data_IF_317424397200
#
_entry.id   IF_317424397200
#
_cell.length_a   1.000
_cell.length_b   1.000
_cell.length_c   1.000
_cell.angle_alpha   90.00
_cell.angle_beta   90.00
_cell.angle_gamma   90.00
#
_symmetry.space_group_name_H-M   'P 1'
#
loop_
_entity.id
_entity.type
_entity.pdbx_description
1 polymer ?
#
# COMPACT_ATOMS: atom_id res chain seq x y z
N UNK A 1 80.65 11.77 33.71
CA UNK A 1 79.50 10.94 32.50
C UNK A 1 78.33 11.19 32.77
N UNK A 2 77.45 12.29 32.03
CA UNK A 2 75.86 12.25 32.46
C UNK A 2 75.41 11.35 31.37
N UNK A 3 74.47 10.53 31.81
CA UNK A 3 73.61 10.02 30.88
C UNK A 3 72.36 10.72 30.77
N UNK A 4 71.82 11.26 29.55
CA UNK A 4 70.74 11.82 28.90
C UNK A 4 69.43 10.78 28.77
N UNK A 5 68.30 11.29 29.53
CA UNK A 5 66.86 9.86 29.11
C UNK A 5 66.26 10.41 27.85
N UNK A 6 66.19 8.74 27.16
CA UNK A 6 65.60 8.51 25.71
C UNK A 6 64.17 9.57 26.25
N UNK A 7 63.49 10.16 25.71
CA UNK A 7 61.66 10.13 25.71
C UNK A 7 61.02 9.41 24.62
N UNK A 8 60.39 8.61 25.56
CA UNK A 8 59.34 7.31 25.07
C UNK A 8 58.38 8.13 24.24
N UNK A 9 58.30 8.06 23.00
CA UNK A 9 57.42 8.38 22.08
C UNK A 9 56.04 7.51 22.37
N UNK A 10 54.52 7.96 22.92
CA UNK A 10 53.60 7.47 22.54
C UNK A 10 53.02 7.60 21.52
N UNK A 11 52.64 6.17 20.82
CA UNK A 11 52.10 6.22 19.58
C UNK A 11 50.98 5.96 20.06
N UNK A 12 49.84 7.52 20.03
CA UNK A 12 48.57 7.84 19.94
C UNK A 12 47.90 6.66 18.72
N UNK A 13 47.54 5.38 18.67
CA UNK A 13 47.04 5.48 17.33
C UNK A 13 45.30 5.75 17.33
N UNK A 14 45.08 7.05 17.01
CA UNK A 14 43.70 7.37 16.28
C UNK A 14 42.93 6.36 15.62
N UNK A 15 42.36 5.12 16.16
CA UNK A 15 41.05 4.49 15.79
C UNK A 15 40.04 5.69 14.69
N UNK A 16 40.40 5.87 12.99
CA UNK A 16 39.24 6.21 12.68
C UNK A 16 38.36 5.13 12.21
N UNK A 17 37.38 5.16 13.47
CA UNK A 17 35.78 4.76 13.11
C UNK A 17 35.15 5.12 12.16
N UNK A 18 34.93 4.27 10.75
CA UNK A 18 34.70 5.24 9.49
C UNK A 18 33.04 4.99 9.89
N UNK A 19 32.42 6.07 10.22
CA UNK A 19 30.92 5.64 10.34
C UNK A 19 30.87 5.97 8.88
N UNK A 20 30.47 4.75 8.30
CA UNK A 20 30.08 4.60 6.82
C UNK A 20 28.45 4.59 6.73
N UNK A 21 28.04 5.74 6.57
CA UNK A 21 26.56 5.75 6.50
C UNK A 21 25.79 4.28 5.92
N UNK A 22 25.19 3.69 7.06
CA UNK A 22 24.27 2.48 6.54
C UNK A 22 23.34 3.19 5.96
N UNK A 23 23.63 3.49 4.84
CA UNK A 23 22.44 3.38 3.55
C UNK A 23 22.18 1.74 3.30
N UNK A 24 20.61 1.73 4.42
CA UNK A 24 20.20 0.42 4.60
C UNK A 24 19.12 0.46 2.95
N UNK A 25 20.38 -0.17 1.62
CA UNK A 25 19.30 -0.31 0.67
C UNK A 25 17.92 -0.50 0.98
N UNK A 26 17.30 -0.35 0.95
CA UNK A 26 15.85 -0.70 0.44
C UNK A 26 15.79 -1.51 -0.57
N UNK A 27 16.17 -2.80 0.00
CA UNK A 27 15.74 -4.05 -1.58
C UNK A 27 14.77 -3.57 -2.22
N UNK A 28 14.80 -3.14 -3.62
CA UNK A 28 13.76 -3.15 -4.09
C UNK A 28 13.12 -4.18 -4.45
N UNK A 29 12.44 -4.77 -3.65
CA UNK A 29 11.48 -5.78 -3.84
C UNK A 29 10.75 -6.17 -5.01
N UNK A 30 11.63 -6.56 -5.96
CA UNK A 30 11.29 -7.11 -7.68
C UNK A 30 10.12 -8.09 -7.73
N UNK A 31 8.74 -7.70 -8.23
CA UNK A 31 7.97 -8.46 -7.77
C UNK A 31 8.12 -9.13 -9.48
N UNK A 32 8.22 -10.80 -9.62
CA UNK A 32 8.21 -11.20 -11.21
C UNK A 32 7.23 -10.76 -11.54
N UNK A 33 7.14 -10.29 -13.21
CA UNK A 33 6.40 -9.79 -14.03
C UNK A 33 4.64 -10.44 -13.78
N UNK A 34 5.18 -11.51 -14.20
CA UNK A 34 4.02 -12.51 -14.36
C UNK A 34 3.20 -12.41 -12.89
N UNK A 35 3.54 -12.39 -11.89
CA UNK A 35 2.92 -12.44 -10.48
C UNK A 35 2.50 -11.19 -10.40
N UNK A 36 3.37 -9.76 -10.64
CA UNK A 36 2.79 -8.70 -11.09
C UNK A 36 1.15 -8.67 -11.61
N UNK A 37 1.33 -9.27 -12.68
CA UNK A 37 -0.22 -9.20 -13.45
C UNK A 37 -1.14 -9.58 -13.03
N UNK A 38 -1.12 -10.92 -12.58
CA UNK A 38 -1.81 -11.72 -11.84
C UNK A 38 -2.70 -10.60 -10.45
N UNK A 39 -1.70 -9.94 -9.53
CA UNK A 39 -2.26 -9.54 -8.93
C UNK A 39 -2.85 -8.54 -9.29
N UNK A 40 -2.03 -7.54 -10.23
CA UNK A 40 -3.25 -6.96 -10.81
C UNK A 40 -4.06 -7.12 -11.71
N UNK A 41 -4.24 -7.90 -12.44
CA UNK A 41 -6.00 -8.07 -12.69
C UNK A 41 -6.94 -8.82 -11.76
N UNK A 42 -6.32 -9.18 -10.51
CA UNK A 42 -6.91 -9.41 -9.48
C UNK A 42 -8.01 -7.97 -8.85
N UNK A 43 -6.88 -7.33 -8.43
CA UNK A 43 -7.45 -5.81 -7.86
C UNK A 43 -8.06 -5.49 -8.79
N UNK A 44 -7.97 -5.77 -10.19
CA UNK A 44 -8.44 -4.83 -11.08
C UNK A 44 -10.24 -5.48 -11.12
N UNK A 45 -10.37 -6.61 -11.00
CA UNK A 45 -11.10 -6.93 -10.65
C UNK A 45 -12.34 -6.46 -9.57
N UNK A 46 -11.84 -6.65 -8.52
CA UNK A 46 -12.65 -6.61 -7.02
C UNK A 46 -12.61 -4.98 -7.19
N UNK A 47 -11.86 -3.92 -7.61
CA UNK A 47 -12.05 -2.64 -7.06
C UNK A 47 -12.38 -1.90 -8.37
N UNK A 48 -12.91 -2.50 -10.21
CA UNK A 48 -13.37 -1.70 -11.24
C UNK A 48 -14.55 -2.56 -11.81
N UNK A 49 -14.34 -3.98 -11.13
CA UNK A 49 -15.75 -5.01 -12.18
C UNK A 49 -14.68 -5.49 -13.05
N UNK A 50 -13.36 -5.33 -13.24
CA UNK A 50 -12.90 -5.49 -14.50
C UNK A 50 -13.25 -5.05 -16.01
N UNK A 51 -13.69 -3.54 -15.37
CA UNK A 51 -13.97 -3.17 -16.57
C UNK A 51 -12.99 -1.73 -16.88
N UNK A 52 -12.77 -1.21 -18.23
CA UNK A 52 -12.00 -0.31 -18.52
C UNK A 52 -12.84 1.17 -17.60
N UNK A 53 -13.92 1.31 -17.76
CA UNK A 53 -14.93 2.92 -17.62
C UNK A 53 -14.54 3.11 -15.59
N UNK A 54 -14.08 1.31 -14.91
CA UNK A 54 -14.23 1.44 -13.85
C UNK A 54 -12.57 1.53 -13.30
N UNK A 55 -11.70 1.76 -13.91
CA UNK A 55 -10.64 2.46 -13.80
C UNK A 55 -10.56 3.88 -14.08
N UNK A 56 -11.68 4.95 -14.11
CA UNK A 56 -11.79 5.96 -13.63
C UNK A 56 -12.82 6.17 -13.00
N UNK A 57 -13.55 7.03 -11.54
CA UNK A 57 -14.14 6.99 -10.66
C UNK A 57 -13.91 7.98 -9.76
N UNK A 58 -15.31 8.72 -9.40
CA UNK A 58 -15.23 10.06 -8.86
C UNK A 58 -16.69 9.73 -7.72
N UNK A 59 -16.29 9.65 -6.62
CA UNK A 59 -17.47 9.00 -5.60
C UNK A 59 -18.19 10.38 -5.49
N UNK A 60 -19.53 10.20 -5.14
CA UNK A 60 -20.52 10.72 -4.16
C UNK A 60 -19.78 11.13 -3.20
N UNK A 61 -19.56 12.91 -2.65
CA UNK A 61 -19.19 13.07 -1.32
C UNK A 61 -17.85 13.25 -1.54
N UNK A 62 -16.48 12.60 -2.36
CA UNK A 62 -15.48 12.89 -2.14
C UNK A 62 -14.98 14.12 -3.33
N UNK A 63 -13.61 14.19 -2.18
CA UNK A 63 -13.24 15.52 -2.77
C UNK A 63 -12.26 15.42 -4.24
N UNK A 64 -12.17 14.26 -4.23
CA UNK A 64 -10.93 13.64 -5.37
C UNK A 64 -11.88 12.58 -6.31
N UNK A 65 -10.87 12.29 -7.48
CA UNK A 65 -10.96 11.60 -8.92
C UNK A 65 -10.39 10.29 -7.92
N UNK A 66 -10.74 9.38 -8.29
CA UNK A 66 -9.95 7.83 -8.10
C UNK A 66 -9.35 7.06 -9.45
N UNK A 67 -8.35 6.77 -9.70
CA UNK A 67 -8.31 6.33 -11.26
C UNK A 67 -6.87 5.16 -11.17
N UNK A 68 -7.11 4.00 -11.71
CA UNK A 68 -6.43 3.00 -11.61
C UNK A 68 -7.21 2.03 -11.06
N UNK A 69 -6.70 0.57 -11.09
CA UNK A 69 -6.70 -0.58 -10.33
C UNK A 69 -6.56 -0.25 -9.36
N UNK A 70 -6.20 0.49 -8.29
CA UNK A 70 -5.77 0.69 -6.80
C UNK A 70 -6.57 2.07 -6.53
N UNK A 71 -7.59 2.16 -7.20
CA UNK A 71 -8.34 3.79 -6.80
C UNK A 71 -7.06 4.96 -6.70
N UNK A 72 -6.42 4.82 -6.92
CA UNK A 72 -5.25 5.74 -6.91
C UNK A 72 -6.05 7.68 -6.67
N UNK A 73 -5.57 7.89 -5.69
CA UNK A 73 -6.43 9.17 -5.76
C UNK A 73 -5.36 10.41 -6.11
N UNK A 74 -6.52 11.33 -6.75
CA UNK A 74 -5.49 12.24 -7.32
C UNK A 74 -6.95 13.26 -7.08
N UNK A 75 -6.03 14.76 -6.18
CA UNK A 75 -6.84 15.97 -5.94
C UNK A 75 -6.90 16.73 -7.35
N UNK A 76 -8.05 17.57 -6.98
CA UNK A 76 -8.02 18.80 -8.03
C UNK A 76 -7.01 20.01 -7.09
N UNK A 77 -7.03 20.79 -7.84
CA UNK A 77 -6.17 22.10 -7.06
C UNK A 77 -6.68 22.89 -6.14
N UNK A 78 -6.44 23.37 -4.70
CA UNK A 78 -7.07 23.40 -4.20
C UNK A 78 -8.14 22.23 -3.10
N UNK A 79 -8.17 21.45 -3.55
CA UNK A 79 -8.50 20.18 -2.94
C UNK A 79 -8.37 19.74 -1.32
N UNK A 80 -9.55 19.50 -0.62
CA UNK A 80 -9.83 19.20 0.79
C UNK A 80 -8.93 17.24 0.72
N UNK A 81 -7.53 17.64 1.08
CA UNK A 81 -6.54 16.37 1.23
C UNK A 81 -6.85 15.67 2.35
N UNK A 82 -7.80 14.90 2.60
CA UNK A 82 -8.09 14.00 3.84
C UNK A 82 -7.47 12.64 3.71
N UNK A 83 -7.48 11.96 2.33
CA UNK A 83 -6.27 10.89 2.14
C UNK A 83 -5.63 11.30 1.39
N UNK A 84 -3.80 10.30 2.04
CA UNK A 84 -2.63 10.35 0.97
C UNK A 84 -2.90 10.09 -0.35
N UNK A 85 -2.80 11.19 -1.05
CA UNK A 85 -2.57 11.14 -2.41
C UNK A 85 -1.65 10.06 -3.19
N UNK A 86 -1.63 9.92 -3.95
CA UNK A 86 -1.71 8.43 -5.12
C UNK A 86 -0.98 8.78 -6.61
N UNK A 87 -1.96 8.91 -7.07
CA UNK A 87 -1.82 8.92 -8.32
C UNK A 87 -1.00 9.69 -8.85
N UNK A 88 -0.29 10.75 -8.78
CA UNK A 88 0.84 11.88 -9.13
C UNK A 88 2.36 10.50 -8.96
N UNK A 89 2.22 9.85 -7.61
CA UNK A 89 2.99 8.65 -7.75
C UNK A 89 3.44 7.63 -8.49
N UNK A 90 2.20 6.93 -8.98
CA UNK A 90 1.63 6.12 -9.93
C UNK A 90 2.25 7.00 -11.53
N UNK A 91 1.83 7.95 -11.78
CA UNK A 91 2.26 8.69 -12.98
C UNK A 91 3.87 8.82 -13.18
N UNK A 92 4.32 8.94 -12.05
CA UNK A 92 5.77 8.83 -12.08
C UNK A 92 6.88 7.84 -11.94
N UNK A 93 5.76 6.76 -11.57
CA UNK A 93 6.68 5.57 -11.59
C UNK A 93 6.22 4.88 -13.05
N UNK A 94 5.33 5.02 -13.55
CA UNK A 94 4.68 4.54 -14.82
C UNK A 94 5.66 5.21 -15.96
N UNK A 95 6.09 6.50 -16.04
CA UNK A 95 7.49 7.17 -16.21
C UNK A 95 8.52 6.53 -16.71
N UNK A 96 8.89 6.22 -15.13
CA UNK A 96 10.36 5.59 -14.80
C UNK A 96 10.39 3.96 -15.41
N UNK A 97 9.26 3.40 -16.04
CA UNK A 97 9.24 2.52 -16.37
C UNK A 97 9.14 2.51 -17.55
N UNK A 98 9.84 3.85 -18.14
CA UNK A 98 9.47 3.88 -19.72
C UNK A 98 7.95 3.77 -20.69
N UNK A 99 6.74 4.08 -19.79
CA UNK A 99 5.70 3.95 -20.51
C UNK A 99 5.91 5.47 -20.63
N UNK A 100 5.06 6.20 -22.31
CA UNK A 100 4.62 7.27 -22.58
C UNK A 100 3.74 7.67 -21.92
N UNK A 101 4.10 8.87 -20.57
CA UNK A 101 2.94 9.52 -19.36
C UNK A 101 2.37 11.29 -20.43
N UNK A 102 1.64 11.30 -20.67
CA UNK A 102 1.22 12.35 -21.24
C UNK A 102 1.65 13.25 -20.47
N UNK A 103 1.64 14.18 -20.66
CA UNK A 103 2.21 15.66 -19.81
C UNK A 103 1.31 16.17 -18.84
N UNK A 104 0.05 16.01 -19.51
CA UNK A 104 -1.14 16.58 -18.17
C UNK A 104 -1.33 15.31 -17.26
N UNK A 105 -1.18 13.89 -17.21
CA UNK A 105 -1.37 12.67 -16.31
C UNK A 105 -0.43 13.45 -15.57
N UNK A 106 0.75 13.81 -15.89
CA UNK A 106 2.03 14.22 -14.28
C UNK A 106 1.91 15.38 -13.93
N UNK A 107 1.16 16.12 -14.31
CA UNK A 107 0.28 17.52 -13.66
C UNK A 107 0.25 17.10 -12.16
N UNK A 108 0.68 17.85 -11.07
CA UNK A 108 0.35 17.84 -9.78
C UNK A 108 -0.73 17.41 -9.65
N UNK A 109 -2.18 18.36 -10.28
CA UNK A 109 -3.22 18.48 -9.87
C UNK A 109 -4.04 18.01 -10.69
N UNK A 110 -5.02 16.87 -10.28
CA UNK A 110 -6.70 16.54 -11.70
C UNK A 110 -7.28 17.49 -11.91
N UNK A 111 -7.03 17.13 -13.27
CA UNK A 111 -7.63 18.23 -14.48
C UNK A 111 -8.86 18.98 -14.42
N UNK A 112 -10.10 17.75 -14.17
CA UNK A 112 -11.19 17.85 -13.09
C UNK A 112 -11.90 18.71 -11.91
N UNK A 113 -12.06 19.80 -11.97
CA UNK A 113 -12.02 20.60 -10.71
C UNK A 113 -13.19 20.09 -9.56
N UNK A 114 -14.01 18.99 -10.19
CA UNK A 114 -14.94 18.52 -9.45
C UNK A 114 -15.51 16.99 -9.82
N UNK A 115 -16.79 16.50 -9.21
CA UNK A 115 -16.79 15.21 -10.25
C UNK A 115 -18.01 15.69 -10.70
N UNK A 116 -18.31 16.91 -10.71
CA UNK A 116 -19.46 17.25 -12.00
C UNK A 116 -18.62 17.55 -13.33
N UNK A 117 -17.89 17.85 -13.54
CA UNK A 117 -16.73 18.34 -14.46
C UNK A 117 -16.10 16.95 -14.79
N UNK A 118 -15.82 16.04 -13.98
CA UNK A 118 -15.11 14.80 -14.45
C UNK A 118 -16.51 13.84 -15.19
N UNK A 119 -17.56 13.95 -14.35
CA UNK A 119 -18.93 13.10 -14.98
C UNK A 119 -19.06 13.51 -16.60
N UNK A 120 -19.48 15.32 -16.54
CA UNK A 120 -19.41 15.47 -18.17
C UNK A 120 -17.98 15.17 -19.26
N UNK A 121 -17.15 15.08 -18.70
CA UNK A 121 -15.86 14.77 -19.30
C UNK A 121 -15.83 12.91 -19.54
N UNK A 122 -16.60 11.95 -19.08
CA UNK A 122 -16.47 10.81 -19.18
C UNK A 122 -16.30 10.46 -20.63
N UNK A 123 -16.25 10.66 -21.56
CA UNK A 123 -16.84 10.78 -23.39
C UNK A 123 -15.23 11.40 -23.61
N UNK A 124 -14.55 12.06 -22.65
CA UNK A 124 -13.77 13.01 -23.97
C UNK A 124 -12.62 12.57 -23.84
N UNK A 125 -11.97 13.36 -25.05
CA UNK A 125 -10.15 12.98 -25.40
C UNK A 125 -9.82 12.52 -24.29
N UNK A 126 -8.96 13.60 -23.53
CA UNK A 126 -8.76 13.01 -22.12
C UNK A 126 -9.04 12.17 -21.04
N UNK A 127 -10.33 11.90 -20.79
CA UNK A 127 -10.36 10.79 -20.47
C UNK A 127 -10.25 9.34 -21.00
N UNK A 128 -10.48 9.01 -22.25
CA UNK A 128 -10.05 8.06 -23.33
C UNK A 128 -8.95 7.54 -23.38
N UNK A 129 -7.77 8.98 -23.44
CA UNK A 129 -6.66 8.94 -22.54
C UNK A 129 -5.97 8.14 -21.55
N UNK A 130 -6.72 8.61 -20.74
CA UNK A 130 -5.85 8.26 -19.65
C UNK A 130 -6.46 6.59 -19.40
N UNK A 131 -7.88 6.42 -19.86
CA UNK A 131 -8.44 4.70 -19.51
C UNK A 131 -7.29 3.81 -20.81
N UNK A 132 -7.15 4.56 -21.42
CA UNK A 132 -5.84 3.78 -22.01
C UNK A 132 -4.64 3.43 -21.53
N UNK A 133 -3.98 4.65 -21.44
CA UNK A 133 -2.94 4.48 -20.61
C UNK A 133 -3.32 3.44 -19.35
N UNK A 134 -4.06 3.51 -18.60
CA UNK A 134 -4.11 2.77 -17.40
C UNK A 134 -4.33 1.11 -17.76
N UNK A 135 -5.92 0.90 -18.91
CA UNK A 135 -5.62 -0.27 -19.17
C UNK A 135 -4.28 -0.98 -19.75
N UNK A 136 -3.47 -0.34 -20.77
CA UNK A 136 -2.58 -0.42 -21.25
C UNK A 136 -1.59 -1.63 -20.32
N UNK A 137 -1.69 -0.65 -18.49
CA UNK A 137 -0.38 -0.73 -17.50
C UNK A 137 -1.17 -1.57 -16.23
N UNK A 138 -2.11 -2.17 -16.59
CA UNK A 138 -2.60 -3.14 -15.46
C UNK A 138 -1.38 -4.02 -14.41
N UNK A 139 -0.26 -4.63 -15.04
CA UNK A 139 0.76 -5.09 -14.42
C UNK A 139 1.60 -4.04 -13.37
N UNK A 140 2.03 -3.16 -14.11
CA UNK A 140 2.88 -2.16 -13.71
C UNK A 140 2.21 -1.41 -12.37
N UNK A 141 0.96 -0.73 -12.75
CA UNK A 141 -0.24 -0.42 -11.26
C UNK A 141 0.03 -1.43 -10.12
N UNK A 142 0.28 -2.87 -10.43
CA UNK A 142 -0.15 -4.32 -10.05
C UNK A 142 1.47 -4.03 -8.75
N UNK A 143 2.29 -3.47 -9.63
CA UNK A 143 4.06 -3.75 -8.86
C UNK A 143 4.10 -2.44 -8.18
N UNK A 144 3.42 -0.94 -9.10
CA UNK A 144 3.34 -0.47 -8.19
C UNK A 144 2.33 -0.20 -6.45
N UNK A 145 1.56 -0.89 -6.23
CA UNK A 145 0.65 -1.02 -5.47
C UNK A 145 1.41 -2.42 -4.58
N UNK A 146 2.00 -3.11 -4.81
CA UNK A 146 3.06 -3.98 -4.14
C UNK A 146 3.86 -3.45 -3.39
N UNK A 147 4.62 -2.21 -3.89
CA UNK A 147 6.10 -1.58 -3.85
C UNK A 147 5.29 -0.60 -2.38
N UNK A 148 4.78 -0.13 -3.02
CA UNK A 148 4.03 0.84 -2.16
C UNK A 148 3.50 0.19 -0.39
N UNK A 149 2.77 -1.22 -0.69
CA UNK A 149 2.25 -2.09 0.46
C UNK A 149 3.39 -2.41 1.28
N UNK A 150 4.69 -3.20 0.75
CA UNK A 150 6.08 -3.05 1.36
C UNK A 150 6.29 -1.75 2.11
N UNK A 151 6.55 -1.22 1.16
CA UNK A 151 6.75 0.34 2.10
C UNK A 151 6.05 0.35 3.51
N UNK A 152 4.36 -0.08 3.52
CA UNK A 152 4.42 0.65 4.62
C UNK A 152 4.29 -0.03 5.86
N UNK A 153 5.44 -0.99 6.10
CA UNK A 153 6.01 -2.05 7.11
C UNK A 153 6.88 -1.15 8.31
N UNK A 154 7.96 -0.16 7.71
CA UNK A 154 7.77 0.78 8.94
C UNK A 154 7.42 1.64 9.43
N UNK A 155 5.98 2.30 8.85
CA UNK A 155 5.09 2.97 9.35
C UNK A 155 4.21 1.93 10.03
N UNK A 156 3.85 0.82 9.90
CA UNK A 156 3.09 -0.31 10.32
C UNK A 156 3.82 -0.59 12.07
N UNK A 157 5.02 -0.97 12.17
CA UNK A 157 5.82 -1.18 13.21
C UNK A 157 5.77 0.11 14.06
N UNK A 158 5.93 1.22 13.82
CA UNK A 158 5.86 2.67 14.23
C UNK A 158 4.61 2.70 15.04
N UNK A 159 3.25 2.23 14.48
CA UNK A 159 1.96 2.95 15.44
C UNK A 159 2.13 1.20 16.15
N UNK A 160 2.43 -0.04 15.93
CA UNK A 160 2.43 -0.83 16.66
C UNK A 160 3.04 -0.98 17.94
N UNK A 161 2.14 -1.68 19.48
CA UNK A 161 3.04 -1.44 20.62
C UNK A 161 4.15 -2.47 20.36
N UNK A 162 5.13 -2.14 21.06
CA UNK A 162 6.68 -2.42 21.23
C UNK A 162 6.79 -3.86 21.58
N UNK A 163 6.11 -4.77 22.00
CA UNK A 163 6.51 -5.81 22.60
C UNK A 163 5.49 -6.92 21.30
N UNK A 164 4.69 -6.18 20.27
CA UNK A 164 4.40 -7.03 19.60
C UNK A 164 4.97 -6.75 17.52
N UNK A 165 6.13 -5.88 17.97
CA UNK A 165 6.58 -5.36 16.50
C UNK A 165 7.63 -6.69 15.98
N UNK A 166 8.17 -7.37 16.45
CA UNK A 166 8.76 -8.50 15.95
C UNK A 166 7.84 -9.38 15.51
N UNK A 167 6.62 -10.11 16.55
CA UNK A 167 5.52 -11.12 15.40
C UNK A 167 5.04 -10.02 14.58
N UNK A 168 4.44 -8.86 14.60
CA UNK A 168 3.88 -8.46 13.53
C UNK A 168 4.91 -8.07 12.13
N UNK A 169 6.03 -7.65 12.22
CA UNK A 169 7.17 -7.75 11.15
C UNK A 169 7.39 -9.28 10.46
N UNK A 170 7.03 -10.76 11.32
CA UNK A 170 7.29 -11.90 10.70
C UNK A 170 6.30 -12.04 9.93
N UNK A 171 5.01 -11.93 10.31
CA UNK A 171 3.78 -11.93 9.53
C UNK A 171 3.98 -11.54 8.84
N UNK A 172 4.02 -10.50 8.47
CA UNK A 172 4.53 -9.24 7.31
C UNK A 172 4.97 -9.87 6.48
N UNK A 173 6.52 -10.17 6.72
CA UNK A 173 7.41 -10.91 5.84
C UNK A 173 7.00 -12.55 5.07
N UNK A 174 6.60 -13.12 6.29
CA UNK A 174 5.79 -14.45 5.43
C UNK A 174 5.13 -14.17 4.63
N UNK A 175 3.72 -13.34 4.63
CA UNK A 175 3.52 -12.23 3.76
C UNK A 175 3.79 -12.20 2.27
N UNK A 176 4.90 -11.25 2.29
CA UNK A 176 5.65 -10.52 1.57
C UNK A 176 6.57 -11.80 0.66
N UNK A 177 6.87 -13.21 1.24
CA UNK A 177 7.05 -14.22 0.70
C UNK A 177 6.86 -14.81 -0.11
N UNK A 178 5.07 -14.80 -0.91
CA UNK A 178 4.74 -15.50 -1.66
C UNK A 178 3.90 -14.40 -2.79
N UNK A 179 3.13 -14.92 -3.64
CA UNK A 179 2.36 -14.23 -4.93
C UNK A 179 0.95 -13.70 -3.85
N UNK A 180 0.45 -15.36 -3.32
CA UNK A 180 -1.03 -15.11 -2.53
C UNK A 180 -0.68 -13.84 -1.59
N UNK A 181 0.66 -14.16 -0.33
CA UNK A 181 0.74 -13.44 0.55
C UNK A 181 0.71 -11.73 0.09
N UNK A 182 1.46 -11.21 -0.97
CA UNK A 182 2.10 -10.15 -1.51
C UNK A 182 -0.12 -9.55 -1.70
N UNK A 183 -1.11 -10.38 -2.48
CA UNK A 183 -1.67 -9.93 -2.50
C UNK A 183 -2.86 -9.35 -1.60
N UNK A 184 -2.49 -10.71 -0.51
CA UNK A 184 -3.23 -9.84 0.99
C UNK A 184 -3.22 -8.85 1.57
N UNK A 185 -1.49 -8.44 1.08
CA UNK A 185 -0.62 -7.11 2.01
C UNK A 185 -1.36 -5.98 1.18
N UNK A 186 -1.85 -6.16 -0.19
CA UNK A 186 -1.79 -4.92 -1.05
C UNK A 186 -3.42 -4.42 -0.97
N UNK A 187 -4.52 -5.87 -1.24
CA UNK A 187 -5.63 -5.58 -1.48
C UNK A 187 -6.16 -5.26 0.23
N UNK A 188 -5.49 -5.69 1.09
CA UNK A 188 -6.03 -5.24 2.11
C UNK A 188 -5.89 -4.06 2.62
N UNK A 189 -4.92 -3.27 2.08
CA UNK A 189 -3.92 -2.03 2.47
C UNK A 189 -5.06 -1.24 1.48
N UNK A 190 -5.56 -1.30 0.63
CA UNK A 190 -6.21 -1.11 -0.45
C UNK A 190 -7.22 -0.39 -0.05
N UNK A 191 -8.20 -1.83 0.36
CA UNK A 191 -9.69 -2.16 0.77
C UNK A 191 -9.75 -1.69 2.26
N UNK A 192 -9.09 -1.95 3.32
CA UNK A 192 -8.99 -0.47 4.86
C UNK A 192 -8.07 -0.24 5.40
N UNK A 193 -6.93 0.40 4.85
CA UNK A 193 -6.04 0.94 5.27
C UNK A 193 -4.82 0.11 5.90
N UNK A 194 -4.00 0.53 6.30
CA UNK A 194 -2.68 0.72 6.86
C UNK A 194 -2.93 0.47 8.70
N UNK A 195 -3.77 0.81 8.91
CA UNK A 195 -4.53 0.74 10.62
C UNK A 195 -3.82 1.78 11.12
N UNK A 196 -3.17 2.44 11.08
CA UNK A 196 -2.11 2.99 11.89
C UNK A 196 -2.65 4.54 11.81
N UNK A 197 -3.47 5.43 11.35
CA UNK A 197 -4.59 6.08 11.70
C UNK A 197 -5.46 5.96 12.69
N UNK A 198 -5.11 6.79 14.14
CA UNK A 198 -5.76 6.97 15.25
C UNK A 198 -7.43 7.41 14.86
N UNK A 199 -7.55 8.10 13.98
CA UNK A 199 -9.10 8.59 13.73
C UNK A 199 -10.00 7.35 13.28
N UNK A 200 -9.16 6.08 12.26
CA UNK A 200 -9.95 5.32 12.01
C UNK A 200 -10.17 4.14 13.06
N UNK A 201 -10.92 4.03 14.09
CA UNK A 201 -10.95 3.29 14.67
C UNK A 201 -12.54 3.83 15.68
N UNK A 202 -13.04 2.41 16.09
CA UNK A 202 -14.35 2.71 17.00
C UNK A 202 -14.33 1.71 18.10
N UNK A 203 -14.35 2.73 19.50
CA UNK A 203 -14.20 1.92 20.70
C UNK A 203 -12.82 1.65 20.92
N UNK A 204 -11.38 2.90 20.31
CA UNK A 204 -10.80 2.35 19.86
C UNK A 204 -9.91 1.37 19.40
N UNK A 205 -10.73 0.42 18.23
CA UNK A 205 -10.22 -0.87 18.03
C UNK A 205 -10.33 -0.37 16.50
N UNK A 206 -9.16 -0.15 15.72
CA UNK A 206 -8.94 -0.27 14.65
C UNK A 206 -9.28 -1.47 13.66
N UNK A 207 -8.96 -1.23 12.09
CA UNK A 207 -9.57 -2.60 11.17
C UNK A 207 -8.68 -2.61 9.90
N UNK A 208 -7.38 -1.84 9.68
CA UNK A 208 -6.53 -1.86 8.99
C UNK A 208 -5.52 -2.95 8.77
N UNK A 209 -4.50 -3.21 8.22
CA UNK A 209 -3.88 -3.85 8.24
C UNK A 209 -2.79 -4.34 9.61
N UNK A 210 -2.83 -3.55 10.46
CA UNK A 210 -2.07 -3.66 11.28
C UNK A 210 -2.78 -4.35 12.52
N UNK A 211 -4.01 -4.11 12.70
CA UNK A 211 -4.79 -5.02 13.29
C UNK A 211 -5.34 -6.65 12.83
N UNK A 212 -5.07 -6.47 11.52
CA UNK A 212 -5.31 -8.01 10.98
C UNK A 212 -4.12 -8.69 11.20
N UNK A 213 -2.75 -8.47 10.90
CA UNK A 213 -1.19 -8.84 11.21
C UNK A 213 -1.37 -9.29 13.15
N UNK A 214 -1.76 -7.98 13.77
CA UNK A 214 -1.99 -8.19 15.56
C UNK A 214 -3.14 -9.59 15.86
N UNK A 215 -3.66 -9.67 14.99
CA UNK A 215 -5.11 -10.90 15.08
C UNK A 215 -4.71 -12.27 14.67
N UNK A 216 -3.67 -12.34 13.26
CA UNK A 216 -3.21 -13.78 13.28
C UNK A 216 -2.31 -14.20 14.35
N UNK A 217 -3.09 -16.18 13.86
CA UNK A 217 -2.13 -16.76 15.61
C UNK A 217 -0.75 -17.38 14.65
N UNK A 218 0.00 -17.32 15.48
CA UNK A 218 1.44 -17.57 15.15
C UNK A 218 2.25 -17.18 14.44
N UNK A 219 3.52 -17.53 13.98
CA UNK A 219 4.15 -16.87 12.68
C UNK A 219 4.38 -17.78 12.10
N UNK A 220 3.26 -17.51 10.82
CA UNK A 220 2.98 -19.17 9.94
C UNK A 220 3.90 -18.53 8.48
N UNK A 221 4.14 -20.09 8.34
CA UNK A 221 5.66 -20.15 6.92
C UNK A 221 4.39 -19.42 5.86
N UNK A 222 5.28 -19.04 4.65
CA UNK A 222 4.44 -18.35 3.72
C UNK A 222 3.81 -19.00 2.62
N UNK A 223 3.71 -20.18 2.65
CA UNK A 223 2.76 -20.87 2.29
C UNK A 223 1.32 -20.88 3.16
N UNK A 224 1.40 -20.97 4.57
CA UNK A 224 0.34 -20.65 5.73
C UNK A 224 -0.37 -19.26 5.60
N UNK A 225 0.61 -18.18 5.59
CA UNK A 225 -0.11 -16.92 5.93
C UNK A 225 -1.01 -16.34 5.22
N UNK A 226 -1.04 -16.61 3.86
CA UNK A 226 -2.74 -15.64 3.18
C UNK A 226 -3.25 -16.37 4.35
N UNK A 227 -3.93 -17.83 4.07
CA UNK A 227 -5.20 -18.63 4.78
C UNK A 227 -5.41 -17.87 6.29
N UNK A 228 -4.72 -18.10 6.93
CA UNK A 228 -4.03 -17.12 8.13
C UNK A 228 -4.77 -15.97 8.54
N UNK A 229 -4.02 -15.14 7.49
CA UNK A 229 -4.66 -13.75 6.68
C UNK A 229 -6.22 -13.63 6.95
N UNK A 230 -6.43 -14.42 6.17
CA UNK A 230 -7.57 -14.35 5.67
C UNK A 230 -8.73 -14.44 6.85
N UNK A 231 -8.62 -15.56 7.82
CA UNK A 231 -9.55 -15.38 9.08
C UNK A 231 -9.32 -14.52 9.94
N UNK A 232 -7.79 -13.83 10.15
CA UNK A 232 -7.53 -12.65 10.87
C UNK A 232 -8.62 -11.34 10.66
N UNK A 233 -8.70 -11.51 9.00
CA UNK A 233 -9.28 -10.30 8.50
C UNK A 233 -10.36 -10.48 8.72
N UNK A 234 -11.57 -11.12 8.33
CA UNK A 234 -12.78 -11.82 9.05
C UNK A 234 -12.93 -11.13 9.83
N UNK A 235 -12.04 -11.69 11.14
CA UNK A 235 -12.74 -11.67 12.56
C UNK A 235 -12.52 -9.60 13.06
N UNK A 236 -11.29 -9.21 12.27
CA UNK A 236 -11.24 -7.88 12.76
C UNK A 236 -12.59 -6.76 11.65
N UNK A 237 -13.04 -7.35 11.02
CA UNK A 237 -14.30 -6.67 10.30
C UNK A 237 -15.08 -7.50 11.05
N UNK A 238 -15.57 -8.56 11.43
CA UNK A 238 -16.39 -8.78 12.28
C UNK A 238 -16.77 -7.62 13.58
N UNK A 239 -15.59 -7.77 14.68
CA UNK A 239 -15.27 -6.60 15.21
C UNK A 239 -15.50 -5.25 14.61
N UNK A 240 -15.22 -4.90 13.64
CA UNK A 240 -15.52 -3.29 13.42
C UNK A 240 -17.29 -3.36 13.22
N UNK A 241 -17.66 -4.47 12.82
CA UNK A 241 -19.02 -4.40 12.83
C UNK A 241 -19.86 -4.23 13.91
N UNK A 242 -19.47 -5.08 15.06
CA UNK A 242 -19.93 -4.88 16.48
C UNK A 242 -19.89 -4.20 17.11
N UNK A 243 -18.49 -3.17 16.60
CA UNK A 243 -18.21 -2.18 17.56
C UNK A 243 -18.72 -0.77 16.31
N UNK A 244 -19.18 -0.71 15.36
CA UNK A 244 -19.79 0.73 14.70
C UNK A 244 -20.51 1.13 15.40
N UNK A 245 -20.98 2.66 15.90
CA UNK A 245 -21.73 3.39 15.85
C UNK A 245 -23.19 3.49 15.27
N UNK A 246 -22.98 2.98 14.10
CA UNK A 246 -23.81 2.75 12.91
C UNK A 246 -24.17 1.62 12.21
N UNK A 247 -24.94 0.91 11.93
CA UNK A 247 -25.26 -0.16 11.53
C UNK A 247 -24.39 -0.87 10.25
N UNK A 248 -23.42 -1.51 10.35
CA UNK A 248 -22.56 -1.75 9.20
C UNK A 248 -22.97 -3.58 8.88
N UNK A 249 -23.64 -4.12 9.04
CA UNK A 249 -24.08 -5.22 8.84
C UNK A 249 -24.39 -5.73 7.23
N UNK A 250 -24.88 -4.44 6.79
CA UNK A 250 -25.07 -4.97 5.43
C UNK A 250 -23.86 -5.00 4.27
N UNK A 251 -22.75 -4.34 4.94
CA UNK A 251 -21.19 -4.83 4.37
C UNK A 251 -20.69 -6.19 4.54
N UNK A 252 -21.47 -6.69 5.44
CA UNK A 252 -20.59 -8.41 6.43
C UNK A 252 -20.36 -9.02 5.27
N UNK A 253 -21.82 -9.59 4.60
CA UNK A 253 -21.41 -10.80 3.17
C UNK A 253 -20.30 -10.44 2.33
N UNK A 254 -20.33 -9.07 1.89
CA UNK A 254 -19.23 -8.73 0.76
C UNK A 254 -17.69 -8.90 1.23
N UNK A 255 -17.21 -7.96 2.45
CA UNK A 255 -16.55 -7.92 3.32
C UNK A 255 -15.98 -9.55 3.75
N UNK A 256 -16.88 -10.20 3.91
CA UNK A 256 -16.25 -11.75 4.24
C UNK A 256 -16.10 -12.47 2.87
N UNK A 257 -16.76 -12.89 2.00
CA UNK A 257 -16.53 -13.42 0.52
C UNK A 257 -15.06 -12.28 0.19
N UNK A 258 -14.65 -10.95 -0.01
CA UNK A 258 -13.19 -10.95 0.10
C UNK A 258 -12.12 -11.52 0.99
N UNK A 259 -12.69 -11.40 2.29
CA UNK A 259 -11.71 -11.96 2.65
C UNK A 259 -11.14 -13.35 3.01
N UNK A 260 -12.19 -14.39 2.44
CA UNK A 260 -12.27 -15.56 1.79
C UNK A 260 -11.43 -15.59 0.93
N UNK A 261 -11.76 -14.94 0.15
CA UNK A 261 -10.71 -14.88 -1.15
C UNK A 261 -9.02 -14.79 -0.83
N UNK A 262 -8.46 -14.27 -0.05
CA UNK A 262 -7.30 -14.23 0.46
C UNK A 262 -6.73 -15.56 0.79
N UNK A 263 -7.76 -17.09 0.96
CA UNK A 263 -6.95 -17.83 1.46
C UNK A 263 -6.81 -19.02 0.06
N UNK A 264 -7.66 -17.98 -0.78
CA UNK A 264 -7.63 -19.18 -2.16
C UNK A 264 -6.37 -18.99 -3.36
N UNK A 265 -5.66 -18.18 -2.99
CA UNK A 265 -4.40 -17.27 -3.46
C UNK A 265 -4.79 -16.60 -5.01
N UNK A 266 -4.06 -16.41 -5.69
CA UNK A 266 -4.22 -15.84 -6.90
C UNK A 266 -3.91 -16.73 -8.36
#
# INVERSE_FOLDING_TARGET
>A
MKRLPFPRLCLLATALLSLLPVQARAEEFRIPPATAQKIGHRIWQNECVGTVPGLTSWNKGEAFGSFGIGHFIWYPKGGRRTYEESFPALAAFLASRGVPVPAWIKAPDCPWPNREAFTAALASPPTTELRTLLSNTIALQGEFAAQRSLRSLPKILAAAPPAQRAIIEGRFRALGASPAGLYCLMDYVNFKGEGTNPAERYQGTGWGLLQVLQNMRGTPHAAQAPAEFAIAARATLDRRIQLAPKPESQWRAGWFSRCASYAKGI
#
